data_IF_091349123386
#
_entry.id   IF_091349123386
#
_cell.length_a   1.000
_cell.length_b   1.000
_cell.length_c   1.000
_cell.angle_alpha   90.00
_cell.angle_beta   90.00
_cell.angle_gamma   90.00
#
_symmetry.space_group_name_H-M   'P 1'
#
loop_
_entity.id
_entity.type
_entity.pdbx_description
1 polymer ?
#
# COMPACT_ATOMS: atom_id res chain seq x y z
N UNK A 1 -10.69 -17.33 -0.94
CA UNK A 1 -10.73 -15.89 -1.17
C UNK A 1 -11.71 -15.20 -2.06
N UNK A 2 -12.20 -14.46 -1.24
CA UNK A 2 -13.60 -13.65 -1.82
C UNK A 2 -13.33 -12.28 -2.58
N UNK A 3 -13.97 -11.86 -3.43
CA UNK A 3 -13.51 -10.31 -4.01
C UNK A 3 -13.72 -9.57 -2.56
N UNK A 4 -13.41 -9.62 -1.62
CA UNK A 4 -14.22 -8.72 -0.67
C UNK A 4 -12.11 -8.53 0.31
N UNK A 5 -11.94 -9.29 -0.69
CA UNK A 5 -10.02 -9.32 0.23
C UNK A 5 -9.61 -8.88 -0.73
N UNK A 6 -10.27 -7.69 -1.70
CA UNK A 6 -9.05 -6.75 -2.82
C UNK A 6 -8.94 -5.54 -2.60
N UNK A 7 -8.42 -4.71 -2.25
CA UNK A 7 -8.62 -3.14 -2.02
C UNK A 7 -7.75 -2.40 -3.53
N UNK A 8 -8.46 -1.76 -4.13
CA UNK A 8 -7.76 -1.15 -5.09
C UNK A 8 -6.93 -0.26 -4.78
N UNK A 9 -5.84 0.11 -5.82
CA UNK A 9 -4.68 1.18 -5.44
C UNK A 9 -5.65 2.29 -5.33
N UNK A 10 -6.25 2.90 -5.56
CA UNK A 10 -6.66 4.36 -5.25
C UNK A 10 -7.22 4.40 -3.65
N UNK A 11 -7.78 3.44 -3.27
CA UNK A 11 -8.11 3.35 -2.12
C UNK A 11 -6.95 2.84 -0.94
N UNK A 12 -5.68 2.55 -1.16
CA UNK A 12 -4.66 2.54 -0.55
C UNK A 12 -3.72 3.83 -0.02
N UNK A 13 -3.33 4.59 -0.78
CA UNK A 13 -2.84 5.78 -0.03
C UNK A 13 -3.58 6.54 1.09
N UNK A 14 -4.76 6.54 1.11
CA UNK A 14 -5.45 7.19 2.17
C UNK A 14 -5.37 6.04 3.75
N UNK A 15 -5.54 4.90 3.21
CA UNK A 15 -5.04 4.13 4.26
C UNK A 15 -3.85 3.40 4.64
N UNK A 16 -2.93 3.99 3.95
CA UNK A 16 -1.48 3.47 4.60
C UNK A 16 -0.96 4.88 5.20
N UNK A 17 -1.67 5.75 5.08
CA UNK A 17 -1.08 7.42 5.46
C UNK A 17 -0.44 7.98 4.40
N UNK A 18 -0.08 7.72 3.16
CA UNK A 18 1.00 8.37 2.56
C UNK A 18 0.35 8.98 1.27
N UNK A 19 0.90 9.83 0.76
CA UNK A 19 0.43 10.55 -0.30
C UNK A 19 0.11 10.13 -1.67
N UNK A 20 -0.79 10.33 -2.18
CA UNK A 20 -1.23 9.46 -3.88
C UNK A 20 0.24 9.84 -4.49
N UNK A 21 0.75 10.71 -4.76
CA UNK A 21 2.16 11.43 -5.52
C UNK A 21 3.33 10.39 -5.00
N UNK A 22 3.43 9.82 -3.43
CA UNK A 22 4.24 8.90 -3.24
C UNK A 22 3.75 7.54 -3.45
N UNK A 23 2.74 7.27 -3.25
CA UNK A 23 2.26 5.73 -3.93
C UNK A 23 2.53 5.33 -5.01
N UNK A 24 2.35 6.47 -6.29
CA UNK A 24 2.70 6.07 -7.43
C UNK A 24 3.92 5.98 -7.53
N UNK A 25 4.64 7.08 -7.12
CA UNK A 25 6.51 6.79 -7.34
C UNK A 25 6.74 5.83 -6.53
N UNK A 26 6.14 5.11 -5.62
CA UNK A 26 6.31 4.07 -4.89
C UNK A 26 6.61 2.64 -6.01
N UNK A 27 5.03 2.85 -6.01
CA UNK A 27 4.72 1.51 -6.99
C UNK A 27 5.02 1.36 -8.42
N UNK A 28 5.79 2.34 -9.20
CA UNK A 28 6.30 2.52 -10.28
C UNK A 28 7.78 2.04 -10.42
N UNK A 29 8.60 2.27 -8.69
CA UNK A 29 9.56 1.89 -8.85
C UNK A 29 9.50 0.07 -7.88
N UNK A 30 8.44 -0.18 -7.72
CA UNK A 30 8.19 -1.50 -7.41
C UNK A 30 8.74 -1.59 -5.48
N UNK A 31 8.40 -0.95 -5.28
CA UNK A 31 8.82 0.10 -3.71
C UNK A 31 7.39 -0.09 -2.87
N UNK A 32 6.45 -0.47 -3.51
CA UNK A 32 4.96 -0.33 -3.06
C UNK A 32 5.49 -1.19 -1.35
N UNK A 33 4.84 -0.47 -0.34
CA UNK A 33 4.72 -0.88 1.60
C UNK A 33 4.08 -2.59 1.11
N UNK A 34 2.86 -2.43 0.34
CA UNK A 34 2.78 -3.79 0.58
C UNK A 34 2.33 -4.44 -0.94
N UNK A 35 2.06 -6.03 -0.96
CA UNK A 35 2.33 -6.96 -2.64
C UNK A 35 1.23 -5.50 -3.61
N UNK A 36 1.32 -5.79 -4.61
CA UNK A 36 0.36 -5.06 -5.54
C UNK A 36 0.22 -6.20 -7.00
N UNK A 37 -1.16 -6.68 -6.92
CA UNK A 37 -1.87 -7.54 -8.44
C UNK A 37 -2.52 -6.90 -8.77
N UNK A 38 -1.89 -7.22 -10.55
CA UNK A 38 -2.85 -6.01 -11.67
C UNK A 38 -3.92 -7.37 -11.87
N UNK A 39 -5.28 -7.07 -12.12
CA UNK A 39 -6.42 -7.49 -12.68
C UNK A 39 -7.51 -6.51 -13.27
N UNK A 40 -6.93 -7.25 -14.87
CA UNK A 40 -8.01 -6.34 -15.86
C UNK A 40 -7.58 -4.61 -15.92
N UNK A 41 -6.20 -4.53 -15.72
CA UNK A 41 -5.28 -3.10 -16.61
C UNK A 41 -5.03 -2.56 -14.85
N UNK A 42 -6.00 -2.65 -13.77
CA UNK A 42 -6.17 -1.97 -12.52
C UNK A 42 -4.65 -2.77 -11.48
N UNK A 43 -4.62 -1.76 -10.07
CA UNK A 43 -3.83 -2.76 -8.97
C UNK A 43 -4.57 -2.69 -8.31
N UNK A 44 -4.20 -3.54 -7.33
CA UNK A 44 -4.75 -3.93 -6.15
C UNK A 44 -4.25 -4.86 -5.18
N UNK A 45 -4.43 -4.46 -3.82
CA UNK A 45 -3.39 -5.09 -2.78
C UNK A 45 -4.12 -6.23 -2.04
N UNK A 46 -4.14 -7.03 -1.41
CA UNK A 46 -4.97 -7.93 -0.62
C UNK A 46 -5.21 -7.36 0.72
N UNK A 47 -6.19 -7.46 1.69
CA UNK A 47 -6.72 -6.41 2.90
C UNK A 47 -5.49 -6.89 3.55
N UNK A 48 -5.15 -8.22 3.90
CA UNK A 48 -4.75 -9.26 4.75
C UNK A 48 -3.40 -8.49 4.55
N UNK A 49 -2.61 -8.52 3.28
CA UNK A 49 -1.34 -7.91 3.71
C UNK A 49 -1.44 -6.27 3.61
N UNK A 50 -2.11 -5.43 3.86
CA UNK A 50 -2.33 -4.19 4.57
C UNK A 50 -2.67 -4.63 6.13
N UNK A 51 -2.95 -5.30 6.64
CA UNK A 51 -3.44 -5.59 8.05
C UNK A 51 -2.27 -6.22 8.43
N UNK A 52 -1.45 -7.07 7.79
CA UNK A 52 -0.28 -7.42 8.20
C UNK A 52 1.26 -6.58 8.36
N UNK A 53 0.93 -5.56 7.27
CA UNK A 53 1.57 -3.86 7.12
C UNK A 53 1.42 -3.20 8.53
N UNK A 54 -0.13 -2.93 8.78
CA UNK A 54 -0.51 -2.32 9.87
C UNK A 54 -0.42 -3.00 11.12
N UNK A 55 0.17 -4.09 11.16
CA UNK A 55 0.66 -4.62 12.32
C UNK A 55 2.22 -4.71 12.89
N UNK A 56 2.47 -5.00 11.66
CA UNK A 56 4.40 -5.01 11.61
C UNK A 56 4.81 -2.85 12.29
N UNK A 57 3.53 -2.13 12.18
CA UNK A 57 4.01 -0.57 12.66
C UNK A 57 3.82 0.05 11.51
N UNK A 58 3.90 0.21 10.12
CA UNK A 58 4.01 0.38 8.91
C UNK A 58 4.04 2.55 9.17
N UNK A 59 3.28 2.42 10.13
CA UNK A 59 3.65 4.51 10.47
C UNK A 59 4.62 4.61 11.25
N UNK A 60 6.11 3.78 12.18
CA UNK A 60 6.72 3.95 12.44
C UNK A 60 8.03 4.48 11.54
N UNK A 61 8.02 3.60 10.96
CA UNK A 61 9.08 3.67 9.49
C UNK A 61 9.02 4.84 8.55
N UNK A 62 7.67 5.23 8.44
CA UNK A 62 7.55 6.59 7.74
C UNK A 62 7.90 7.82 8.25
N UNK A 63 7.84 7.68 9.30
CA UNK A 63 8.03 9.07 10.56
C UNK A 63 9.33 8.83 10.41
N UNK A 64 10.34 8.49 11.16
CA UNK A 64 11.51 8.07 10.80
C UNK A 64 12.29 8.59 9.64
N UNK A 65 11.92 8.68 8.50
CA UNK A 65 12.41 8.77 7.58
C UNK A 65 12.24 10.03 7.18
N UNK A 66 11.31 10.89 7.46
CA UNK A 66 11.15 12.25 7.55
C UNK A 66 12.09 13.43 8.38
N UNK A 67 12.40 13.02 9.79
CA UNK A 67 13.45 13.36 10.34
C UNK A 67 14.81 13.50 10.74
N UNK A 68 15.39 12.15 9.60
CA UNK A 68 16.74 11.90 9.09
C UNK A 68 17.28 12.59 7.96
#
# INVERSE_FOLDING_TARGET
>A
MTCQDLLRFDQLPRRLGISPAAAEKRRSRDRFPVPLIRIGGRWFARRRDIEDWEARGGWVQELDRKNG
#
